data_IF_382142518464
#
_entry.id   IF_382142518464
#
_cell.length_a   1.000
_cell.length_b   1.000
_cell.length_c   1.000
_cell.angle_alpha   90.00
_cell.angle_beta   90.00
_cell.angle_gamma   90.00
#
_symmetry.space_group_name_H-M   'P 1'
#
loop_
_entity.id
_entity.type
_entity.pdbx_description
1 polymer ?
#
# COMPACT_ATOMS: atom_id res chain seq x y z
N UNK A 1 -16.35 -0.39 -12.36
CA UNK A 1 -15.31 0.16 -11.84
C UNK A 1 -15.21 0.27 -10.48
N UNK A 2 -14.90 -0.38 -9.64
CA UNK A 2 -15.17 0.02 -7.83
C UNK A 2 -14.00 0.98 -7.60
N UNK A 3 -14.91 2.19 -7.55
CA UNK A 3 -14.04 3.61 -6.32
C UNK A 3 -12.94 2.77 -5.91
N UNK A 4 -11.63 2.91 -5.65
CA UNK A 4 -11.10 2.65 -4.75
C UNK A 4 -11.23 3.32 -3.41
N UNK A 5 -12.22 3.19 -1.97
CA UNK A 5 -12.18 4.57 -1.38
C UNK A 5 -10.89 4.30 -0.75
N UNK A 6 -10.08 5.34 -0.21
CA UNK A 6 -9.05 5.74 -0.22
C UNK A 6 -7.87 5.94 -1.04
N UNK A 7 -8.04 6.13 -2.47
CA UNK A 7 -7.27 6.74 -3.24
C UNK A 7 -5.47 7.76 -2.32
N UNK A 8 -6.02 8.63 -1.50
CA UNK A 8 -5.50 9.62 -0.51
C UNK A 8 -4.39 8.57 0.50
N UNK A 9 -4.23 7.86 0.73
CA UNK A 9 -3.64 7.03 1.81
C UNK A 9 -1.93 7.04 1.84
N UNK A 10 -2.01 7.58 0.65
CA UNK A 10 -0.21 7.79 -0.02
C UNK A 10 -0.09 9.46 0.50
N UNK A 11 0.59 10.03 1.09
CA UNK A 11 1.15 11.40 1.30
C UNK A 11 1.21 12.52 0.46
N UNK A 12 2.26 11.53 -0.71
CA UNK A 12 2.69 12.21 -1.93
C UNK A 12 2.25 10.97 -3.24
N UNK A 13 2.49 11.71 -4.61
CA UNK A 13 2.22 10.95 -5.79
C UNK A 13 3.64 10.19 -5.66
N UNK A 14 4.53 10.28 -5.26
CA UNK A 14 5.74 9.93 -5.19
C UNK A 14 5.45 8.24 -4.26
N UNK A 15 5.41 8.54 -3.05
CA UNK A 15 4.70 7.61 -2.01
C UNK A 15 4.08 6.10 -2.60
N UNK A 16 2.85 6.99 -3.52
CA UNK A 16 2.26 5.77 -3.95
C UNK A 16 3.07 5.22 -5.57
N UNK A 17 3.74 5.84 -6.05
CA UNK A 17 4.65 5.14 -6.80
C UNK A 17 5.54 4.34 -6.38
N UNK A 18 6.56 4.82 -4.99
CA UNK A 18 7.04 3.55 -4.41
C UNK A 18 6.62 2.42 -3.77
N UNK A 19 5.43 2.70 -3.60
CA UNK A 19 4.53 1.34 -3.34
C UNK A 19 4.88 0.12 -4.64
N UNK A 20 4.31 0.90 -5.59
CA UNK A 20 4.06 0.40 -6.70
C UNK A 20 5.82 -0.28 -6.93
N UNK A 21 6.36 0.15 -7.51
CA UNK A 21 7.86 0.36 -7.80
C UNK A 21 8.32 -1.50 -6.87
N UNK A 22 7.95 -0.98 -5.02
CA UNK A 22 8.24 -2.09 -3.80
C UNK A 22 7.65 -3.68 -4.71
N UNK A 23 6.68 -3.21 -5.42
CA UNK A 23 5.23 -4.99 -6.01
C UNK A 23 6.14 -5.05 -6.92
N UNK A 24 6.70 -3.88 -7.61
CA UNK A 24 7.04 -4.77 -9.07
C UNK A 24 7.93 -5.59 -8.88
N UNK A 25 9.20 -5.31 -7.97
CA UNK A 25 10.82 -5.66 -7.49
C UNK A 25 9.80 -7.18 -6.80
N UNK A 26 8.57 -7.09 -5.97
CA UNK A 26 8.60 -8.40 -5.33
C UNK A 26 8.29 -10.08 -6.33
N UNK A 27 7.11 -9.04 -7.18
CA UNK A 27 6.56 -9.89 -8.14
C UNK A 27 7.59 -10.74 -9.23
N UNK A 28 8.72 -9.74 -9.39
CA UNK A 28 9.96 -10.70 -9.85
C UNK A 28 10.56 -11.49 -9.37
N UNK A 29 10.58 -11.77 -8.44
CA UNK A 29 10.60 -13.10 -7.28
C UNK A 29 9.88 -14.14 -7.70
N UNK A 30 8.52 -14.05 -7.54
CA UNK A 30 7.33 -14.81 -7.79
C UNK A 30 7.58 -15.86 -8.74
N UNK A 31 7.05 -17.34 -8.69
CA UNK A 31 6.93 -18.15 -9.93
C UNK A 31 5.80 -17.54 -10.60
N UNK A 32 6.13 -17.57 -12.20
CA UNK A 32 4.64 -17.44 -13.17
C UNK A 32 3.57 -17.86 -12.74
N UNK A 33 3.37 -19.30 -11.88
CA UNK A 33 2.71 -19.88 -11.51
C UNK A 33 1.94 -19.36 -9.98
N UNK A 34 2.79 -19.06 -9.25
CA UNK A 34 2.68 -18.79 -7.80
C UNK A 34 1.48 -17.79 -7.41
N UNK A 35 0.29 -17.99 -7.53
CA UNK A 35 -0.80 -16.43 -7.15
C UNK A 35 -0.63 -16.33 -5.47
N UNK A 36 -0.08 -16.99 -4.77
CA UNK A 36 0.03 -16.66 -3.38
C UNK A 36 0.63 -15.60 -3.21
N UNK A 37 2.15 -16.40 -3.70
CA UNK A 37 2.76 -15.04 -3.33
C UNK A 37 2.54 -13.82 -4.14
N UNK A 38 1.75 -13.53 -5.78
CA UNK A 38 1.43 -12.41 -5.86
C UNK A 38 0.73 -11.95 -4.85
N UNK A 39 -0.50 -12.37 -4.69
CA UNK A 39 -1.54 -12.04 -3.42
C UNK A 39 -0.79 -11.52 -2.28
N UNK A 40 0.26 -12.06 -1.82
CA UNK A 40 1.08 -11.59 -0.71
C UNK A 40 1.50 -10.20 -1.05
N UNK A 41 2.41 -10.17 -2.71
CA UNK A 41 3.54 -9.04 -3.03
C UNK A 41 2.40 -7.92 -3.07
N UNK A 42 1.04 -8.19 -3.39
CA UNK A 42 0.03 -6.85 -3.21
C UNK A 42 -0.74 -6.56 -1.89
N UNK A 43 -0.69 -7.70 -0.97
CA UNK A 43 -1.14 -7.21 0.30
C UNK A 43 -0.30 -6.37 1.29
N UNK A 44 1.34 -6.88 0.84
CA UNK A 44 2.28 -6.22 1.63
C UNK A 44 2.64 -4.87 0.63
N UNK A 45 2.49 -4.44 -0.34
CA UNK A 45 3.20 -3.16 -1.21
C UNK A 45 1.81 -2.35 -1.80
N UNK A 46 0.31 -2.68 -1.61
CA UNK A 46 -0.76 -2.35 -2.64
C UNK A 46 -1.67 -2.04 -1.59
N UNK A 47 -2.44 -2.82 -0.53
CA UNK A 47 -3.51 -3.04 0.12
C UNK A 47 -3.02 -1.48 1.23
N UNK A 48 -4.60 -0.79 1.37
CA UNK A 48 -4.50 0.16 2.21
C UNK A 48 -4.54 -0.77 3.68
N UNK A 49 -3.58 -0.26 4.11
CA UNK A 49 -3.19 -0.98 5.65
C UNK A 49 -4.84 -1.30 6.51
N UNK A 50 -5.17 -2.46 6.43
CA UNK A 50 -5.59 -2.81 7.83
C UNK A 50 -4.84 -3.32 8.32
N UNK A 51 -4.85 -3.14 9.86
CA UNK A 51 -3.59 -3.40 11.03
C UNK A 51 -2.52 -2.91 11.19
N UNK A 52 -2.24 -1.98 11.74
CA UNK A 52 -1.07 -1.66 13.00
C UNK A 52 0.14 -0.45 12.51
N UNK A 53 -0.23 0.75 11.91
CA UNK A 53 0.57 1.76 11.54
C UNK A 53 -0.27 2.93 11.95
N UNK A 54 -1.77 3.10 12.30
CA UNK A 54 -2.06 4.28 12.88
C UNK A 54 -1.86 4.50 13.90
N UNK A 55 -0.43 4.78 14.27
CA UNK A 55 -0.09 5.21 16.48
C UNK A 55 0.89 6.56 15.39
N UNK A 56 1.39 6.66 14.53
CA UNK A 56 2.20 8.22 13.45
C UNK A 56 1.25 9.09 13.12
N UNK A 57 0.00 8.56 12.54
CA UNK A 57 -0.40 9.37 11.35
C UNK A 57 -1.69 10.13 12.19
N UNK A 58 -2.38 10.25 13.63
CA UNK A 58 -3.45 10.93 14.36
C UNK A 58 -3.04 12.19 14.86
N UNK A 59 -1.30 12.25 15.00
CA UNK A 59 -1.14 13.34 15.97
C UNK A 59 -1.17 14.49 14.75
N UNK A 60 -1.04 14.63 13.57
CA UNK A 60 -0.93 15.71 12.72
C UNK A 60 -2.63 16.11 12.81
N UNK A 61 -3.55 15.31 12.55
CA UNK A 61 -5.09 15.46 12.28
C UNK A 61 -5.52 16.28 13.71
N UNK A 62 -5.09 15.81 14.71
CA UNK A 62 -5.37 17.29 16.35
C UNK A 62 -5.04 17.99 16.47
N UNK A 63 -3.96 18.15 16.06
CA UNK A 63 -2.63 20.10 15.90
C UNK A 63 -4.00 20.91 15.27
N UNK A 64 -4.45 20.78 14.15
CA UNK A 64 -5.48 21.73 13.60
C UNK A 64 -7.02 22.23 13.82
N UNK A 65 -7.04 21.81 15.13
CA UNK A 65 -8.70 22.57 15.87
C UNK A 65 -8.27 23.43 16.94
#
# INVERSE_FOLDING_TARGET
MRAFKNEHSCKSITERWDAVDAYLECVTSCGLKDGVCVTMCITKHLEPGTFLEDRERQAFDIAKH
#
